data_IF_614567207214
#
_entry.id   IF_614567207214
#
_cell.length_a   1.000
_cell.length_b   1.000
_cell.length_c   1.000
_cell.angle_alpha   90.00
_cell.angle_beta   90.00
_cell.angle_gamma   90.00
#
_symmetry.space_group_name_H-M   'P 1'
#
loop_
_entity.id
_entity.type
_entity.pdbx_description
1 polymer ?
#
# COMPACT_ATOMS: atom_id res chain seq x y z
N UNK A 1 23.64 -5.06 -4.33
CA UNK A 1 22.42 -4.50 -3.82
C UNK A 1 21.37 -4.31 -4.50
N UNK A 2 20.06 -4.81 -3.46
CA UNK A 2 18.82 -4.32 -4.34
C UNK A 2 18.04 -3.63 -4.86
N UNK A 3 18.19 -3.04 -5.89
CA UNK A 3 17.19 -1.96 -6.29
C UNK A 3 16.05 -1.97 -6.24
N UNK A 4 15.32 -2.14 -5.41
CA UNK A 4 13.81 -1.90 -4.83
C UNK A 4 13.20 -0.64 -5.50
N UNK A 5 12.19 -0.90 -6.20
CA UNK A 5 11.55 0.48 -7.07
C UNK A 5 10.12 0.85 -6.38
N UNK A 6 10.12 2.33 -5.61
CA UNK A 6 9.35 2.72 -4.42
C UNK A 6 7.53 3.05 -5.35
N UNK A 7 7.07 3.05 -3.92
CA UNK A 7 5.41 2.75 -4.42
C UNK A 7 5.58 4.61 -3.80
N UNK A 8 4.89 5.37 -4.68
CA UNK A 8 4.25 6.78 -4.84
C UNK A 8 3.23 7.70 -4.65
N UNK A 9 2.72 8.04 -3.68
CA UNK A 9 1.20 8.01 -3.76
C UNK A 9 1.25 9.62 -4.68
N UNK A 10 0.14 9.37 -5.39
CA UNK A 10 -0.24 10.37 -6.87
C UNK A 10 -1.00 11.80 -5.83
N UNK A 11 -2.03 11.29 -5.04
CA UNK A 11 -2.41 12.21 -4.20
C UNK A 11 -2.44 12.65 -2.53
N UNK A 12 -3.12 13.04 -1.87
CA UNK A 12 -2.96 13.08 -0.43
C UNK A 12 -4.23 11.54 -0.25
N UNK A 13 -3.84 10.92 0.68
CA UNK A 13 -4.33 9.37 0.70
C UNK A 13 -4.51 9.94 2.57
N UNK A 14 -5.62 9.46 3.33
CA UNK A 14 -6.49 9.85 4.89
C UNK A 14 -5.63 8.42 5.12
N UNK A 15 -5.24 8.38 6.75
CA UNK A 15 -5.67 7.14 7.19
C UNK A 15 -6.96 6.60 7.19
N UNK A 16 -6.55 5.47 6.62
CA UNK A 16 -7.76 4.08 6.46
C UNK A 16 -8.52 3.97 5.28
N UNK A 17 -7.15 4.73 4.03
CA UNK A 17 -7.50 4.83 2.66
C UNK A 17 -7.28 3.37 2.17
N UNK A 18 -7.88 2.47 1.53
CA UNK A 18 -7.70 1.63 0.95
C UNK A 18 -6.69 1.06 -0.25
N UNK A 19 -5.55 1.26 -0.42
CA UNK A 19 -4.92 1.32 -1.46
C UNK A 19 -5.10 0.56 -2.69
N UNK A 20 -5.19 1.15 -3.60
CA UNK A 20 -5.25 1.07 -4.90
C UNK A 20 -4.41 1.21 -5.84
N UNK A 21 -4.74 0.52 -6.87
CA UNK A 21 -3.38 0.79 -7.95
C UNK A 21 -3.11 1.97 -8.95
N UNK A 22 -4.38 2.60 -8.87
CA UNK A 22 -4.91 3.61 -9.67
C UNK A 22 -4.10 5.16 -8.66
N UNK A 23 -3.93 5.09 -7.45
CA UNK A 23 -3.66 5.93 -6.79
C UNK A 23 -1.64 5.46 -6.32
N UNK A 24 -1.15 5.05 -7.18
CA UNK A 24 0.32 5.10 -7.01
C UNK A 24 0.71 5.10 -8.37
N UNK A 25 1.63 5.74 -8.41
CA UNK A 25 2.81 5.84 -9.52
C UNK A 25 4.22 5.42 -9.20
N UNK A 26 4.44 4.42 -10.32
CA UNK A 26 5.85 3.88 -10.41
C UNK A 26 7.22 5.22 -10.51
N UNK A 27 7.71 5.34 -9.91
CA UNK A 27 8.92 6.37 -10.12
C UNK A 27 9.91 6.02 -10.01
N UNK A 28 10.80 6.24 -10.81
CA UNK A 28 12.24 5.74 -11.39
C UNK A 28 13.24 6.70 -11.10
N UNK A 29 14.41 6.71 -10.74
CA UNK A 29 15.15 5.63 -9.95
C UNK A 29 14.47 5.71 -8.07
N UNK A 30 13.56 4.62 -8.11
CA UNK A 30 13.40 4.30 -6.83
C UNK A 30 13.74 2.80 -5.72
N UNK A 31 13.58 3.36 -4.74
CA UNK A 31 14.24 2.26 -3.92
C UNK A 31 13.21 1.03 -3.26
N UNK A 32 12.37 1.03 -3.51
CA UNK A 32 11.30 0.30 -2.64
C UNK A 32 10.10 -0.93 -3.18
N UNK A 33 9.06 -1.26 -3.22
CA UNK A 33 8.32 -2.74 -3.91
C UNK A 33 8.40 -3.25 -5.04
N UNK A 34 9.27 -4.46 -5.39
CA UNK A 34 9.96 -5.17 -6.26
C UNK A 34 8.13 -5.25 -7.20
N UNK A 35 8.70 -5.51 -8.49
CA UNK A 35 6.79 -5.91 -9.94
C UNK A 35 7.00 -6.98 -8.75
N UNK A 36 5.79 -7.58 -8.59
CA UNK A 36 4.98 -8.46 -7.62
C UNK A 36 4.38 -8.63 -6.47
N UNK A 37 4.88 -7.81 -5.86
CA UNK A 37 5.01 -8.12 -4.33
C UNK A 37 4.31 -6.52 -4.00
N UNK A 38 3.45 -6.30 -4.92
CA UNK A 38 2.18 -4.99 -5.06
C UNK A 38 1.37 -5.33 -3.88
N UNK A 39 0.72 -6.83 -4.52
CA UNK A 39 -0.15 -7.21 -3.72
C UNK A 39 0.37 -7.53 -2.14
N UNK A 40 0.97 -7.22 -1.06
CA UNK A 40 1.65 -6.98 -0.09
C UNK A 40 0.76 -5.90 0.34
N UNK A 41 0.78 -4.72 0.08
CA UNK A 41 0.17 -3.57 -0.02
C UNK A 41 -1.00 -3.14 -0.59
N UNK A 42 -1.42 -3.29 -2.15
CA UNK A 42 -2.54 -3.25 -2.60
C UNK A 42 -3.59 -4.24 -1.76
N UNK A 43 -4.48 -3.46 -1.82
CA UNK A 43 -6.20 -3.90 -0.84
C UNK A 43 -6.03 -3.57 0.35
N UNK A 44 -4.73 -3.11 0.88
CA UNK A 44 -4.54 -2.67 2.58
C UNK A 44 -5.02 -1.28 2.88
N UNK A 45 -5.44 -1.37 4.17
CA UNK A 45 -5.82 0.62 4.74
C UNK A 45 -4.62 0.87 5.29
N UNK A 46 -4.48 1.80 4.76
CA UNK A 46 -2.92 3.29 5.54
C UNK A 46 -3.23 2.92 6.86
N UNK A 47 -2.46 2.73 7.94
CA UNK A 47 -2.64 3.29 9.02
C UNK A 47 -2.51 4.74 9.48
N UNK A 48 -1.94 5.58 8.65
CA UNK A 48 -1.71 7.00 8.79
C UNK A 48 -2.05 7.55 7.54
N UNK A 49 -2.39 9.12 7.58
CA UNK A 49 -2.03 9.64 6.20
C UNK A 49 -1.07 9.65 5.54
N UNK A 50 -1.02 9.46 4.23
CA UNK A 50 0.30 9.67 3.58
C UNK A 50 -0.19 10.98 2.58
N UNK A 51 0.88 11.71 2.19
CA UNK A 51 0.81 12.97 1.42
C UNK A 51 1.55 12.28 0.14
N UNK A 52 0.38 13.50 -1.21
CA UNK A 52 1.18 13.19 -2.44
C UNK A 52 2.33 13.56 -2.59
N UNK A 53 2.82 12.44 -3.16
CA UNK A 53 4.43 12.48 -3.42
C UNK A 53 5.33 11.93 -2.42
N UNK A 54 4.33 11.11 -1.43
CA UNK A 54 5.05 10.40 -0.08
C UNK A 54 5.28 9.19 -0.64
N UNK A 55 6.30 8.77 0.13
CA UNK A 55 6.69 7.18 -0.13
C UNK A 55 5.71 5.78 0.61
N UNK A 56 5.00 5.36 -0.13
CA UNK A 56 4.38 4.48 0.84
C UNK A 56 5.35 2.99 1.19
N UNK A 57 5.70 2.11 2.52
CA UNK A 57 6.11 1.28 3.45
C UNK A 57 4.67 0.53 3.61
N UNK A 58 5.58 -0.83 3.65
CA UNK A 58 5.00 -2.10 4.16
C UNK A 58 3.92 -1.67 5.60
N UNK A 59 5.17 -0.94 5.96
CA UNK A 59 4.97 -0.25 7.84
C UNK A 59 3.64 0.79 7.67
N UNK A 60 3.51 1.19 6.54
CA UNK A 60 2.27 2.13 6.71
C UNK A 60 0.63 1.76 6.50
N UNK A 61 0.87 -0.06 6.16
CA UNK A 61 -0.32 -0.43 5.82
C UNK A 61 -1.02 -1.40 7.32
N UNK A 62 -2.11 -1.47 7.00
CA UNK A 62 -2.68 -2.30 8.13
C UNK A 62 -2.22 -3.85 7.82
N UNK A 63 -1.90 -4.43 8.44
CA UNK A 63 -2.00 -6.24 7.80
C UNK A 63 -2.94 -7.27 8.12
N UNK A 64 -3.82 -6.31 8.78
CA UNK A 64 -5.46 -7.21 9.16
C UNK A 64 -6.23 -7.57 8.26
N UNK A 65 -5.77 -7.14 6.80
CA UNK A 65 -6.78 -7.78 6.01
C UNK A 65 -7.07 -9.40 5.74
N UNK A 66 -5.78 -10.10 6.83
CA UNK A 66 -6.43 -11.52 6.75
C UNK A 66 -7.28 -12.05 8.20
N UNK A 67 -8.56 -11.19 7.97
CA UNK A 67 -10.03 -11.66 9.09
C UNK A 67 -11.22 -10.88 8.11
N UNK A 68 -11.82 -12.48 7.18
CA UNK A 68 -12.81 -12.84 7.56
C UNK A 68 -12.62 -13.81 7.92
N UNK A 69 -13.33 -14.49 8.62
CA UNK A 69 -13.54 -15.61 9.27
C UNK A 69 -15.21 -15.00 8.88
N UNK A 70 -16.29 -15.94 8.09
CA UNK A 70 -17.29 -15.85 7.25
C UNK A 70 -17.60 -16.63 8.72
N UNK A 71 -18.47 -15.46 9.71
CA UNK A 71 -19.22 -16.09 10.44
C UNK A 71 -20.96 -16.26 10.28
N UNK A 72 -21.47 -17.08 9.92
CA UNK A 72 -22.58 -17.64 10.62
C UNK A 72 -23.45 -17.88 9.46
N UNK A 73 -24.75 -19.03 9.15
CA UNK A 73 -25.61 -19.68 8.58
C UNK A 73 -25.37 -20.86 9.61
N UNK A 74 -26.37 -21.06 10.91
CA UNK A 74 -27.33 -22.07 11.34
C UNK A 74 -27.05 -23.02 11.33
#
# INVERSE_FOLDING_TARGET
EAVRRSLTAVSDLPAGALLSKDQFVWVRPGTGIPPGQEGSVLGKKLTRSIRAGEQVSPKDVDNATEKRPANGSL
#
